data_IF_185816116599
#
_entry.id   IF_185816116599
#
_cell.length_a   1.000
_cell.length_b   1.000
_cell.length_c   1.000
_cell.angle_alpha   90.00
_cell.angle_beta   90.00
_cell.angle_gamma   90.00
#
_symmetry.space_group_name_H-M   'P 1'
#
loop_
_entity.id
_entity.type
_entity.pdbx_description
1 polymer ?
#
# COMPACT_ATOMS: atom_id res chain seq x y z
N UNK A 1 81.72 -10.14 29.21
CA UNK A 1 80.91 -9.52 28.14
C UNK A 1 79.88 -10.10 27.80
N UNK A 2 79.75 -11.21 28.09
CA UNK A 2 78.61 -12.06 27.38
C UNK A 2 77.41 -12.34 28.49
N UNK A 3 77.38 -12.21 29.66
CA UNK A 3 76.69 -12.66 30.58
C UNK A 3 75.50 -11.05 30.94
N UNK A 4 76.06 -9.72 30.28
CA UNK A 4 75.08 -8.85 30.79
C UNK A 4 74.10 -8.68 29.99
N UNK A 5 74.45 -9.45 28.64
CA UNK A 5 73.14 -9.25 27.44
C UNK A 5 72.34 -10.55 27.77
N UNK A 6 72.21 -11.30 28.45
CA UNK A 6 71.22 -12.18 28.79
C UNK A 6 70.49 -11.96 29.73
N UNK A 7 71.06 -10.98 30.95
CA UNK A 7 70.33 -10.53 32.47
C UNK A 7 69.52 -9.32 31.07
N UNK A 8 69.66 -8.83 30.44
CA UNK A 8 69.05 -7.62 29.94
C UNK A 8 67.98 -8.33 29.53
N UNK A 9 67.91 -9.57 28.64
CA UNK A 9 66.66 -10.00 27.48
C UNK A 9 65.68 -10.63 28.56
N UNK A 10 66.00 -10.75 30.18
CA UNK A 10 64.78 -11.74 30.77
C UNK A 10 64.31 -10.46 31.39
N UNK A 11 64.80 -8.97 31.50
CA UNK A 11 64.67 -7.97 31.82
C UNK A 11 63.07 -7.10 31.51
N UNK A 12 63.00 -7.83 30.03
CA UNK A 12 61.89 -7.53 29.24
C UNK A 12 60.89 -7.97 29.29
N UNK A 13 59.44 -7.13 29.92
CA UNK A 13 58.39 -7.60 30.47
C UNK A 13 57.72 -7.71 29.18
N UNK A 14 57.47 -9.13 29.33
CA UNK A 14 56.08 -9.82 27.89
C UNK A 14 54.90 -8.87 27.71
N UNK A 15 54.75 -7.93 26.68
CA UNK A 15 53.63 -6.69 26.66
C UNK A 15 52.40 -7.65 27.40
N UNK A 16 52.10 -6.69 28.50
CA UNK A 16 50.52 -7.16 29.36
C UNK A 16 49.41 -6.94 28.04
N UNK A 17 48.82 -8.22 27.81
CA UNK A 17 47.22 -8.09 27.49
C UNK A 17 47.03 -6.74 27.31
N UNK A 18 46.61 -6.24 26.33
CA UNK A 18 46.09 -4.71 25.82
C UNK A 18 44.75 -5.00 26.97
N UNK A 19 45.04 -3.46 27.93
CA UNK A 19 43.64 -3.18 28.49
C UNK A 19 43.29 -2.08 27.93
N UNK A 20 41.98 -2.34 27.60
CA UNK A 20 41.75 -0.37 27.66
C UNK A 20 40.48 -1.18 26.34
N UNK A 21 39.93 0.12 25.51
CA UNK A 21 38.92 0.26 24.61
C UNK A 21 39.26 -1.12 23.42
N UNK A 22 40.69 -1.47 23.54
CA UNK A 22 41.09 -2.52 22.31
C UNK A 22 40.96 -4.12 22.62
N UNK A 23 40.86 -4.07 24.29
CA UNK A 23 40.15 -5.47 24.60
C UNK A 23 39.16 -5.88 24.24
N UNK A 24 39.17 -6.98 23.24
CA UNK A 24 37.44 -7.94 22.76
C UNK A 24 37.72 -7.45 21.21
N UNK A 25 38.24 -6.54 20.78
CA UNK A 25 38.36 -6.29 19.33
C UNK A 25 38.55 -7.54 18.55
N UNK A 26 39.53 -8.57 18.91
CA UNK A 26 39.59 -9.79 18.08
C UNK A 26 38.12 -10.45 18.56
N UNK A 27 37.75 -10.26 19.75
CA UNK A 27 36.41 -11.26 19.73
C UNK A 27 35.25 -10.61 19.26
N UNK A 28 34.98 -9.21 18.73
CA UNK A 28 33.79 -8.55 18.10
C UNK A 28 34.43 -8.80 16.41
N UNK A 29 34.97 -9.06 15.65
CA UNK A 29 36.28 -9.02 15.17
C UNK A 29 35.43 -11.00 14.32
N UNK A 30 35.91 -11.88 15.65
CA UNK A 30 35.36 -13.21 15.25
C UNK A 30 34.20 -13.63 14.99
N UNK A 31 33.28 -12.63 15.80
CA UNK A 31 31.86 -12.64 15.72
C UNK A 31 31.09 -12.01 14.20
N UNK A 32 31.59 -11.12 13.78
CA UNK A 32 31.68 -10.32 12.64
C UNK A 32 31.97 -11.03 11.41
N UNK A 33 32.69 -11.99 11.67
CA UNK A 33 33.78 -12.38 10.44
C UNK A 33 32.71 -13.43 9.40
N UNK A 34 32.04 -14.30 10.02
CA UNK A 34 30.85 -15.06 9.74
C UNK A 34 30.10 -14.47 9.39
N UNK A 35 29.33 -13.61 9.95
CA UNK A 35 27.90 -13.06 9.47
C UNK A 35 28.21 -11.93 8.62
N UNK A 36 29.68 -11.36 8.17
CA UNK A 36 29.67 -10.97 6.73
C UNK A 36 29.81 -12.15 5.33
N UNK A 37 30.72 -12.72 5.72
CA UNK A 37 30.94 -14.02 4.78
C UNK A 37 29.56 -14.81 4.30
N UNK A 38 27.94 -14.96 5.11
CA UNK A 38 27.08 -15.51 5.39
C UNK A 38 26.22 -14.09 4.61
N UNK A 39 26.75 -13.36 4.45
CA UNK A 39 25.96 -11.83 3.86
C UNK A 39 26.41 -12.36 2.48
N UNK A 40 27.28 -12.45 2.31
CA UNK A 40 28.21 -12.50 0.62
C UNK A 40 27.46 -13.24 -0.16
N UNK A 41 27.08 -14.17 0.18
CA UNK A 41 25.89 -14.92 -0.68
C UNK A 41 24.74 -15.03 -1.22
N UNK A 42 24.16 -14.13 -0.25
CA UNK A 42 22.62 -13.76 -0.11
C UNK A 42 22.52 -11.98 -1.06
N UNK A 43 23.68 -11.72 -0.40
CA UNK A 43 23.79 -10.06 -1.52
C UNK A 43 23.92 -10.51 -2.94
N UNK A 44 24.32 -11.58 -3.66
CA UNK A 44 24.53 -12.10 -5.05
C UNK A 44 23.20 -12.63 -5.48
N UNK A 45 22.79 -13.33 -4.77
CA UNK A 45 21.13 -14.18 -5.01
C UNK A 45 20.53 -12.70 -5.59
N UNK A 46 20.39 -11.86 -4.10
CA UNK A 46 19.90 -10.28 -4.33
C UNK A 46 20.23 -10.00 -5.47
N UNK A 47 21.27 -9.66 -6.15
CA UNK A 47 21.50 -9.33 -7.33
C UNK A 47 20.90 -9.97 -8.84
N UNK A 48 21.22 -11.17 -8.62
CA UNK A 48 20.78 -12.00 -9.63
C UNK A 48 18.98 -12.15 -9.58
N UNK A 49 18.29 -12.26 -8.99
CA UNK A 49 16.88 -11.63 -8.61
C UNK A 49 15.81 -10.06 -9.41
N UNK A 50 17.30 -9.70 -9.25
CA UNK A 50 17.09 -8.01 -9.29
C UNK A 50 17.31 -7.84 -10.92
N UNK A 51 18.28 -8.64 -11.49
CA UNK A 51 18.78 -9.02 -12.70
C UNK A 51 17.38 -9.46 -13.74
N UNK A 52 17.09 -10.52 -13.11
CA UNK A 52 15.81 -11.11 -13.76
C UNK A 52 14.43 -10.29 -13.85
N UNK A 53 13.92 -9.16 -12.56
CA UNK A 53 13.08 -8.32 -12.62
C UNK A 53 13.39 -7.17 -13.36
N UNK A 54 14.69 -6.55 -13.84
CA UNK A 54 14.74 -5.25 -14.92
C UNK A 54 14.61 -6.26 -16.15
N UNK A 55 14.94 -7.32 -16.32
CA UNK A 55 15.17 -8.32 -17.78
C UNK A 55 13.51 -8.41 -18.05
N UNK A 56 12.89 -8.89 -17.00
CA UNK A 56 11.48 -9.60 -17.61
C UNK A 56 10.40 -7.70 -17.70
N UNK A 57 10.56 -6.60 -16.75
CA UNK A 57 10.35 -5.28 -16.63
C UNK A 57 10.75 -5.16 -18.56
N UNK A 58 11.57 -5.03 -18.70
CA UNK A 58 12.52 -4.65 -19.95
C UNK A 58 11.09 -5.17 -20.94
N UNK A 59 10.98 -6.42 -20.74
CA UNK A 59 10.23 -7.20 -21.69
C UNK A 59 8.84 -7.00 -21.78
N UNK A 60 8.30 -6.36 -20.44
CA UNK A 60 7.19 -5.78 -20.49
C UNK A 60 7.25 -4.02 -20.77
N UNK A 61 8.25 -3.52 -20.74
CA UNK A 61 7.85 -2.34 -21.13
C UNK A 61 8.06 -2.28 -22.59
N UNK A 62 6.76 -1.55 -23.11
CA UNK A 62 6.78 -1.41 -24.60
C UNK A 62 7.73 -0.25 -25.03
N UNK A 63 8.17 -0.44 -25.75
CA UNK A 63 9.02 0.19 -26.63
C UNK A 63 9.37 1.87 -26.51
N UNK A 64 10.29 2.64 -25.52
CA UNK A 64 10.29 3.89 -25.35
C UNK A 64 9.13 4.72 -26.51
N UNK A 65 8.26 5.17 -25.96
CA UNK A 65 7.31 6.33 -26.97
C UNK A 65 5.62 5.32 -26.61
N UNK A 66 5.91 3.82 -26.26
CA UNK A 66 4.24 3.48 -26.38
C UNK A 66 3.83 3.76 -25.18
N UNK A 67 2.79 4.48 -25.00
CA UNK A 67 1.77 4.64 -23.87
C UNK A 67 0.63 3.80 -23.75
N UNK A 68 0.60 2.97 -23.03
CA UNK A 68 -0.25 1.83 -22.85
C UNK A 68 -1.74 2.88 -22.99
N UNK A 69 -2.88 2.75 -23.53
CA UNK A 69 -4.13 3.09 -23.69
C UNK A 69 -4.19 3.15 -22.36
N UNK A 70 -4.93 4.12 -21.30
CA UNK A 70 -5.35 4.47 -20.09
C UNK A 70 -6.76 3.79 -19.78
N UNK A 71 -7.23 2.89 -19.46
CA UNK A 71 -8.86 2.88 -20.02
C UNK A 71 -9.41 3.69 -18.49
N UNK A 72 -10.44 4.49 -19.00
CA UNK A 72 -11.37 4.83 -17.73
C UNK A 72 -13.02 4.29 -17.90
N UNK A 73 -13.62 3.58 -16.32
CA UNK A 73 -14.88 3.77 -16.84
C UNK A 73 -15.20 4.16 -15.26
N UNK A 74 -16.51 4.37 -15.64
CA UNK A 74 -17.79 4.94 -14.97
C UNK A 74 -18.56 4.20 -14.32
N UNK A 75 -18.80 3.28 -13.36
CA UNK A 75 -19.98 2.76 -12.35
C UNK A 75 -20.45 3.55 -11.80
N UNK A 76 -21.98 3.19 -12.64
CA UNK A 76 -22.33 4.29 -11.94
C UNK A 76 -23.85 3.63 -10.84
N UNK A 77 -23.71 3.54 -9.72
CA UNK A 77 -24.92 3.01 -8.85
C UNK A 77 -26.03 4.60 -8.34
N UNK A 78 -27.49 3.68 -8.93
CA UNK A 78 -28.42 4.60 -8.44
C UNK A 78 -29.14 3.36 -7.72
N UNK A 79 -30.28 4.13 -6.79
CA UNK A 79 -31.36 3.47 -6.53
C UNK A 79 -32.33 4.09 -5.91
N UNK A 80 -33.88 4.28 -6.10
CA UNK A 80 -34.90 5.25 -4.93
C UNK A 80 -35.07 4.47 -3.47
N UNK A 81 -34.85 4.51 -2.45
CA UNK A 81 -35.06 4.10 -1.30
C UNK A 81 -36.30 4.63 -1.22
N UNK A 82 -37.21 3.74 -0.40
CA UNK A 82 -38.52 3.36 0.28
C UNK A 82 -38.00 4.74 1.96
N UNK A 83 -39.02 4.95 1.90
CA UNK A 83 -38.84 5.37 3.34
C UNK A 83 -38.10 4.21 4.46
N UNK A 84 -37.54 4.08 5.47
CA UNK A 84 -36.23 3.67 6.53
C UNK A 84 -35.70 2.54 5.40
N UNK A 85 -35.71 2.29 4.24
CA UNK A 85 -35.43 1.31 4.17
C UNK A 85 -33.88 1.36 3.66
N UNK A 86 -32.81 0.47 3.87
CA UNK A 86 -31.46 0.62 3.82
C UNK A 86 -31.03 -0.36 2.46
N UNK A 87 -29.96 -0.61 1.80
CA UNK A 87 -29.74 -1.55 0.77
C UNK A 87 -28.53 -1.46 0.44
N UNK A 88 -28.05 -2.53 -0.10
CA UNK A 88 -26.41 -2.59 -0.50
C UNK A 88 -26.67 -2.83 -1.63
N UNK A 89 -25.92 -2.44 -2.81
CA UNK A 89 -25.74 -2.20 -4.18
C UNK A 89 -24.24 -2.98 -4.49
N UNK A 90 -23.84 -3.97 -5.21
CA UNK A 90 -22.86 -4.25 -5.24
C UNK A 90 -22.62 -4.21 -7.44
N UNK A 91 -21.81 -4.48 -7.58
CA UNK A 91 -21.14 -3.67 -9.13
C UNK A 91 -19.58 -4.62 -9.20
N UNK A 92 -19.34 -5.03 -9.87
CA UNK A 92 -17.62 -5.71 -10.32
C UNK A 92 -17.40 -4.84 -11.04
N UNK A 93 -15.72 -4.68 -11.12
CA UNK A 93 -14.54 -4.02 -11.28
C UNK A 93 -14.16 -4.21 -12.59
N UNK A 94 -14.85 -3.86 -13.46
CA UNK A 94 -14.16 -4.63 -14.94
C UNK A 94 -12.94 -4.67 -15.46
N UNK A 95 -11.79 -4.63 -14.81
CA UNK A 95 -10.55 -4.49 -15.07
C UNK A 95 -9.67 -3.94 -13.79
N UNK A 96 -8.32 -4.85 -13.38
CA UNK A 96 -7.82 -4.26 -12.20
C UNK A 96 -6.89 -2.67 -12.38
N UNK A 97 -7.35 -1.83 -11.20
CA UNK A 97 -6.74 -0.51 -11.85
C UNK A 97 -7.15 0.22 -10.19
N UNK A 98 -7.17 1.46 -10.34
CA UNK A 98 -7.32 2.61 -9.13
C UNK A 98 -8.71 3.44 -9.18
N UNK A 99 -9.94 3.15 -8.22
CA UNK A 99 -10.76 4.38 -7.95
C UNK A 99 -10.17 5.32 -7.51
N UNK A 100 -10.20 6.49 -8.61
CA UNK A 100 -9.48 7.80 -8.57
C UNK A 100 -10.95 8.93 -7.93
N UNK A 101 -12.15 8.77 -8.28
CA UNK A 101 -13.22 9.33 -7.81
C UNK A 101 -14.35 9.04 -7.47
N UNK A 102 -14.97 9.14 -6.54
CA UNK A 102 -16.37 9.01 -5.68
C UNK A 102 -17.27 10.41 -5.84
N UNK A 103 -18.15 10.19 -6.29
CA UNK A 103 -19.48 11.32 -6.50
C UNK A 103 -20.71 11.12 -6.33
N UNK A 104 -21.01 10.92 -5.12
CA UNK A 104 -22.42 10.84 -4.70
C UNK A 104 -23.66 12.26 -4.98
N UNK A 105 -24.09 11.98 -4.99
CA UNK A 105 -25.53 13.22 -5.17
C UNK A 105 -26.67 12.55 -4.01
N UNK A 106 -27.08 13.37 -3.32
CA UNK A 106 -28.36 14.05 -2.88
C UNK A 106 -29.40 15.21 -3.04
N UNK A 107 -30.59 14.44 -3.23
CA UNK A 107 -31.37 15.62 -3.81
C UNK A 107 -31.77 16.72 -2.84
N UNK A 108 -32.49 17.62 -2.52
CA UNK A 108 -32.73 18.09 -2.11
C UNK A 108 -33.99 17.55 -0.70
N UNK A 109 -33.97 17.30 0.70
CA UNK A 109 -35.15 16.88 1.37
C UNK A 109 -33.93 15.65 2.34
N UNK A 110 -32.96 14.88 1.76
CA UNK A 110 -32.11 14.25 2.36
C UNK A 110 -31.59 14.83 4.06
N UNK A 111 -31.56 16.06 4.41
CA UNK A 111 -30.89 16.87 5.24
C UNK A 111 -30.39 15.65 6.59
N UNK A 112 -29.16 14.97 6.53
CA UNK A 112 -28.84 14.04 7.41
C UNK A 112 -29.52 12.65 7.57
N UNK A 113 -30.36 12.39 6.42
CA UNK A 113 -31.29 11.61 6.94
C UNK A 113 -31.30 10.28 6.23
N UNK A 114 -30.35 10.21 4.69
CA UNK A 114 -29.88 9.51 3.74
C UNK A 114 -28.31 9.14 4.18
N UNK A 115 -27.82 8.38 4.25
CA UNK A 115 -26.72 7.47 4.91
C UNK A 115 -26.08 7.32 3.33
N UNK A 116 -24.53 7.10 3.34
CA UNK A 116 -23.94 6.80 2.03
C UNK A 116 -22.94 6.43 2.74
N UNK A 117 -22.49 4.77 2.14
CA UNK A 117 -20.77 4.31 2.50
C UNK A 117 -20.56 3.96 1.37
N UNK A 118 -19.20 3.89 0.72
CA UNK A 118 -19.01 2.93 -0.46
C UNK A 118 -17.54 2.22 0.33
N UNK A 119 -16.96 0.97 -0.76
CA UNK A 119 -15.92 -0.03 -0.21
C UNK A 119 -16.09 -0.79 -1.61
N UNK A 120 -15.37 -1.63 -1.37
CA UNK A 120 -14.56 -2.64 -2.49
C UNK A 120 -14.15 -3.89 -1.74
N UNK A 121 -14.69 -4.82 -2.05
CA UNK A 121 -14.09 -6.49 -1.10
C UNK A 121 -14.67 -6.24 0.69
N UNK A 122 -13.59 -6.58 1.44
CA UNK A 122 -14.05 -6.38 2.58
C UNK A 122 -13.89 -4.94 3.48
N UNK A 123 -13.62 -4.12 3.13
CA UNK A 123 -12.96 -2.55 3.22
C UNK A 123 -13.60 -1.23 2.61
N UNK A 124 -14.42 -0.55 3.70
CA UNK A 124 -14.67 0.92 3.60
C UNK A 124 -13.77 1.66 2.86
N UNK A 125 -13.91 2.70 2.06
CA UNK A 125 -13.05 3.89 1.71
C UNK A 125 -13.61 4.97 1.76
N UNK A 126 -14.93 5.39 1.70
CA UNK A 126 -15.29 6.35 1.69
C UNK A 126 -16.71 6.35 2.50
N UNK A 127 -17.01 7.36 3.06
CA UNK A 127 -15.41 7.63 3.95
C UNK A 127 -14.79 6.80 4.98
N UNK A 128 -13.78 7.02 5.33
CA UNK A 128 -12.97 6.23 5.91
C UNK A 128 -13.33 5.20 7.20
N UNK A 129 -14.52 6.44 8.06
CA UNK A 129 -15.40 5.10 8.36
C UNK A 129 -16.75 6.19 8.91
N UNK A 130 -17.95 5.14 9.13
CA UNK A 130 -19.03 5.59 9.57
C UNK A 130 -20.11 5.86 7.84
N UNK A 131 -20.67 7.15 8.08
CA UNK A 131 -21.65 7.29 6.57
C UNK A 131 -21.36 8.84 6.27
N UNK A 132 -21.41 9.37 5.18
CA UNK A 132 -21.92 10.51 4.86
C UNK A 132 -23.53 10.95 4.64
N UNK A 133 -24.30 12.21 4.71
CA UNK A 133 -25.00 12.20 4.51
C UNK A 133 -25.52 13.69 4.78
N UNK A 134 -25.75 14.40 3.65
CA UNK A 134 -25.67 15.63 2.87
C UNK A 134 -26.79 15.76 2.50
N UNK A 135 -27.54 17.04 2.14
CA UNK A 135 -28.53 17.59 1.34
C UNK A 135 -28.40 18.81 -0.09
N UNK A 136 -28.77 18.22 -0.94
CA UNK A 136 -28.84 19.07 -2.08
C UNK A 136 -27.39 19.25 -2.90
N UNK A 137 -26.58 17.91 -2.55
CA UNK A 137 -25.23 18.17 -2.72
C UNK A 137 -24.93 16.88 -3.25
N UNK A 138 -23.48 17.57 -4.85
CA UNK A 138 -22.62 16.76 -5.18
C UNK A 138 -21.62 16.21 -5.07
N UNK A 139 -20.83 16.50 -3.64
CA UNK A 139 -19.38 16.81 -3.44
C UNK A 139 -18.72 15.50 -4.50
N UNK A 140 -17.41 15.72 -4.85
CA UNK A 140 -16.39 14.77 -5.83
C UNK A 140 -15.38 14.53 -4.81
N UNK A 141 -15.25 13.44 -4.40
CA UNK A 141 -14.40 12.71 -3.33
C UNK A 141 -12.79 12.44 -4.45
N UNK A 142 -11.59 12.87 -4.41
CA UNK A 142 -10.28 12.48 -4.54
C UNK A 142 -10.05 11.08 -3.92
N UNK A 143 -9.57 9.84 -4.36
CA UNK A 143 -8.98 8.57 -4.33
C UNK A 143 -7.63 7.81 -5.15
N UNK A 144 -7.21 7.16 -4.42
CA UNK A 144 -6.16 6.54 -5.40
C UNK A 144 -5.96 5.01 -4.44
N UNK A 145 -7.04 4.22 -4.77
CA UNK A 145 -7.79 2.73 -3.74
C UNK A 145 -7.31 1.82 -5.27
N UNK A 146 -6.75 0.76 -5.04
CA UNK A 146 -7.00 -0.15 -6.09
C UNK A 146 -7.71 -1.39 -5.55
N UNK A 147 -7.66 -1.46 -7.12
CA UNK A 147 -9.11 -2.99 -7.16
C UNK A 147 -8.64 -3.53 -8.12
N UNK A 148 -8.81 -5.24 -7.79
CA UNK A 148 -8.72 -5.97 -8.95
C UNK A 148 -9.76 -6.24 -9.79
N UNK A 149 -9.16 -6.81 -11.30
CA UNK A 149 -10.30 -7.32 -11.89
C UNK A 149 -11.52 -8.10 -11.02
N UNK A 150 -12.51 -8.14 -11.32
CA UNK A 150 -13.74 -8.89 -11.22
C UNK A 150 -13.70 -8.62 -9.62
N UNK A 151 -12.85 -7.67 -8.71
CA UNK A 151 -13.24 -7.36 -7.38
C UNK A 151 -14.93 -6.41 -7.11
N UNK A 152 -15.54 -6.86 -6.10
CA UNK A 152 -16.62 -5.96 -5.77
C UNK A 152 -16.52 -4.80 -5.19
N UNK A 153 -17.15 -3.71 -6.05
CA UNK A 153 -17.42 -2.79 -5.70
C UNK A 153 -18.55 -2.19 -4.87
N UNK A 154 -19.11 -2.29 -3.74
CA UNK A 154 -20.30 -1.98 -3.37
C UNK A 154 -20.59 -0.61 -2.44
N UNK A 155 -22.20 -0.04 -2.17
CA UNK A 155 -22.38 0.92 -2.02
C UNK A 155 -23.38 0.61 -1.21
N UNK A 156 -23.30 0.66 0.01
CA UNK A 156 -24.77 0.63 0.96
C UNK A 156 -25.12 2.02 1.30
N UNK A 157 -26.81 2.31 0.82
CA UNK A 157 -27.63 3.21 1.50
C UNK A 157 -28.83 2.64 1.94
N UNK A 158 -28.53 3.71 2.98
CA UNK A 158 -29.62 3.96 4.31
C UNK A 158 -30.80 5.34 4.40
N UNK A 159 -31.93 5.19 3.91
CA UNK A 159 -33.16 6.22 3.66
C UNK A 159 -33.55 6.65 5.49
N UNK A 160 -33.11 7.20 6.11
CA UNK A 160 -33.71 7.48 7.64
C UNK A 160 -34.66 8.33 7.41
N UNK A 161 -35.39 8.54 6.49
CA UNK A 161 -36.61 9.20 6.13
C UNK A 161 -37.83 8.36 6.22
N UNK A 162 -38.97 8.67 7.58
CA UNK A 162 -39.98 8.41 7.68
C UNK A 162 -41.43 7.74 7.25
N UNK A 163 -40.82 8.96 6.44
CA UNK A 163 -42.22 9.44 5.02
C UNK A 163 -41.95 9.43 4.02
N UNK A 164 -40.49 9.85 3.35
CA UNK A 164 -40.35 10.26 2.07
C UNK A 164 -39.62 9.45 1.48
N UNK A 165 -39.08 8.41 0.00
CA UNK A 165 -38.39 7.93 -0.73
C UNK A 165 -37.91 8.90 -1.47
N UNK A 166 -36.33 8.71 -1.31
CA UNK A 166 -34.98 9.55 -2.00
C UNK A 166 -34.45 8.50 -2.90
N UNK A 167 -34.48 9.36 -4.29
CA UNK A 167 -33.56 8.72 -5.24
C UNK A 167 -31.67 9.55 -5.06
N UNK A 168 -31.56 8.45 -5.06
CA UNK A 168 -29.79 8.41 -4.92
C UNK A 168 -28.77 7.89 -5.87
N UNK A 169 -27.94 8.98 -5.94
CA UNK A 169 -26.98 7.93 -6.54
C UNK A 169 -25.18 8.14 -6.48
N UNK A 170 -24.58 7.61 -6.92
CA UNK A 170 -23.07 7.31 -6.87
C UNK A 170 -22.91 7.01 -7.82
N UNK A 171 -21.46 7.66 -8.30
CA UNK A 171 -20.66 7.46 -9.14
C UNK A 171 -19.01 7.07 -8.99
N UNK A 172 -18.71 6.22 -9.37
CA UNK A 172 -17.09 5.17 -9.21
C UNK A 172 -16.47 5.82 -10.53
N UNK A 173 -15.73 6.43 -10.27
CA UNK A 173 -14.63 6.75 -11.46
C UNK A 173 -13.22 5.66 -11.18
N UNK A 174 -13.03 4.56 -12.33
CA UNK A 174 -11.85 3.49 -12.06
C UNK A 174 -11.19 4.03 -13.61
N UNK A 175 -9.70 3.80 -12.95
CA UNK A 175 -8.41 4.24 -14.00
C UNK A 175 -7.78 2.92 -14.36
N UNK A 176 -7.14 2.14 -15.48
CA UNK A 176 -6.35 1.13 -15.74
C UNK A 176 -5.73 1.31 -16.52
N UNK A 177 -4.69 0.49 -17.11
CA UNK A 177 -3.88 0.01 -17.77
C UNK A 177 -4.38 -1.51 -18.61
N UNK A 178 -4.57 -1.42 -20.10
CA UNK A 178 -5.03 -2.27 -20.13
C UNK A 178 -3.74 -3.15 -21.01
N UNK A 179 -3.15 -4.23 -21.10
CA UNK A 179 -2.45 -4.77 -21.87
C UNK A 179 -3.04 -5.12 -23.25
#
# INVERSE_FOLDING_TARGET
MAGEYEEIVKKIPVPERAIGPLAGLATRLDYLGPKVEGLSPKVAELREKVGKLEYALSTLELPEGVIMPLKIEQIPFAYNLAALQGVMLTEYAPFSGYIKQISPHWPDGCNGLVQIRVGHGTKQFCPDEGYLALNDATPTYPFNEWVNDHEEIWVEMINGDGVNPHNISVSVILEGIIP
#
